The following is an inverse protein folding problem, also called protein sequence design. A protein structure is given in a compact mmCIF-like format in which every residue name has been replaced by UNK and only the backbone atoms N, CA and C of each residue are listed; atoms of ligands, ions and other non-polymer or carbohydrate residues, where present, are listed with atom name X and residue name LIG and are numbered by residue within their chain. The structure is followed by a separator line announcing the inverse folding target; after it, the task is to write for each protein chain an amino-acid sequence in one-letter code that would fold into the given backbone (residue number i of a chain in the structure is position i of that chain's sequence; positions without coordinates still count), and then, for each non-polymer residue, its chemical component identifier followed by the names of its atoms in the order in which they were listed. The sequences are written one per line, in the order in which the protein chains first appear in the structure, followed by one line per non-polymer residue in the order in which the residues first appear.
data_IF_894731864220
#
_entry.id   IF_894731864220
#
_cell.length_a   1.000
_cell.length_b   1.000
_cell.length_c   1.000
_cell.angle_alpha   90.00
_cell.angle_beta   90.00
_cell.angle_gamma   90.00
#
_symmetry.space_group_name_H-M   'P 1'
#
loop_
_entity.id
_entity.type
_entity.pdbx_description
1 polymer ?
#
# COMPACT_ATOMS: atom_id res chain seq x y z
N UNK A 1 25.88 27.46 38.98
CA UNK A 1 25.12 26.82 39.98
C UNK A 1 23.51 26.71 39.32
N UNK A 2 22.87 26.21 38.97
CA UNK A 2 21.53 26.04 39.04
C UNK A 2 20.67 24.94 38.71
N UNK A 3 20.50 24.33 39.67
CA UNK A 3 19.94 22.45 38.96
C UNK A 3 18.42 22.61 38.41
N UNK A 4 18.12 22.04 37.00
CA UNK A 4 16.84 21.81 36.84
C UNK A 4 17.01 20.78 35.37
N UNK A 5 17.05 19.85 36.41
CA UNK A 5 16.88 18.61 35.58
C UNK A 5 15.30 17.92 35.44
N UNK A 6 14.50 18.18 34.44
CA UNK A 6 13.12 17.21 33.82
C UNK A 6 12.97 16.18 33.46
N UNK A 7 13.13 15.20 34.08
CA UNK A 7 12.51 14.11 33.79
C UNK A 7 11.06 14.17 33.37
N UNK A 8 11.03 14.14 32.02
CA UNK A 8 9.61 13.78 31.48
C UNK A 8 9.38 12.88 30.92
N UNK A 9 8.92 11.44 32.06
CA UNK A 9 8.08 10.34 31.63
C UNK A 9 7.19 10.63 30.57
N UNK A 10 6.80 10.68 29.61
CA UNK A 10 5.45 10.91 28.57
C UNK A 10 5.29 9.44 28.40
N UNK A 11 4.04 8.94 28.59
CA UNK A 11 3.50 7.64 28.83
C UNK A 11 3.77 7.35 27.36
N UNK A 12 3.95 5.81 27.84
CA UNK A 12 3.69 4.41 26.54
C UNK A 12 2.45 4.95 25.65
N UNK A 13 2.96 5.24 24.60
CA UNK A 13 1.31 5.11 23.97
C UNK A 13 1.46 3.85 23.15
N UNK A 14 1.61 2.76 23.46
CA UNK A 14 1.40 1.74 22.74
C UNK A 14 0.43 1.82 21.57
N UNK A 15 0.64 2.13 20.42
CA UNK A 15 0.00 1.57 19.01
C UNK A 15 0.09 0.20 19.05
N UNK A 16 -0.99 -0.51 19.87
CA UNK A 16 -0.92 -1.67 19.84
C UNK A 16 -2.63 -1.99 18.93
N UNK A 17 -2.59 -2.19 17.11
CA UNK A 17 -3.65 -2.93 16.71
C UNK A 17 -4.34 -2.19 15.95
N UNK A 18 -3.81 -1.95 14.82
CA UNK A 18 -4.69 -2.02 13.46
C UNK A 18 -3.42 -2.69 12.98
N UNK A 19 -3.35 -4.27 12.22
CA UNK A 19 -3.27 -5.01 11.00
C UNK A 19 -4.15 -4.49 10.24
N UNK A 20 -4.24 -3.32 9.24
CA UNK A 20 -4.66 -3.17 8.77
C UNK A 20 -4.02 -3.85 7.01
N UNK A 21 -5.01 -4.92 7.26
CA UNK A 21 -5.56 -5.38 5.59
C UNK A 21 -5.61 -4.04 5.08
N UNK A 22 -4.75 -3.34 4.80
CA UNK A 22 -4.43 -1.86 3.86
C UNK A 22 -4.37 -2.54 2.38
N UNK A 23 -5.29 -2.54 1.54
CA UNK A 23 -5.15 -2.61 0.27
C UNK A 23 -3.58 -2.03 -0.17
N UNK A 24 -2.89 -2.24 -0.61
CA UNK A 24 -1.36 -1.52 -1.06
C UNK A 24 -1.67 -0.46 -1.28
N UNK A 25 -0.69 0.26 -0.45
CA UNK A 25 -0.18 1.69 -0.55
C UNK A 25 0.44 1.87 -1.97
N UNK A 26 0.02 3.09 -2.49
CA UNK A 26 1.40 3.50 -3.42
C UNK A 26 2.61 3.43 -3.38
N UNK A 27 3.08 4.08 -2.51
CA UNK A 27 4.20 4.81 -1.73
C UNK A 27 5.14 3.47 -1.08
N UNK A 28 4.51 1.92 -1.17
CA UNK A 28 5.01 1.03 -0.70
C UNK A 28 5.52 0.16 -1.59
N UNK A 29 4.41 -0.11 -2.67
CA UNK A 29 4.69 -0.34 -4.11
C UNK A 29 5.60 -0.08 -4.89
N UNK A 30 5.56 1.25 -5.35
CA UNK A 30 6.50 2.69 -5.80
C UNK A 30 7.99 2.35 -4.60
N UNK A 31 8.72 1.62 -5.37
CA UNK A 31 10.13 1.42 -4.77
C UNK A 31 11.04 1.97 -5.08
N UNK A 32 11.34 2.27 -5.75
CA UNK A 32 12.22 3.23 -6.68
C UNK A 32 12.18 5.07 -6.66
N UNK A 33 10.33 5.34 -6.25
CA UNK A 33 10.01 6.39 -5.83
C UNK A 33 9.72 7.37 -7.42
N UNK A 34 10.12 6.86 -8.17
CA UNK A 34 9.37 7.48 -9.71
C UNK A 34 7.96 8.25 -10.10
N UNK A 35 7.23 7.93 -9.13
CA UNK A 35 5.94 8.25 -9.11
C UNK A 35 5.45 7.50 -9.68
N UNK A 36 5.24 6.23 -10.29
CA UNK A 36 4.83 5.33 -11.57
C UNK A 36 5.31 4.25 -10.99
N UNK A 37 4.19 3.09 -11.33
CA UNK A 37 4.06 1.46 -10.42
C UNK A 37 4.66 1.11 -11.58
N UNK A 38 5.68 0.31 -11.98
CA UNK A 38 6.13 -0.68 -12.50
C UNK A 38 5.39 -2.39 -12.80
N UNK A 39 5.15 -2.45 -13.91
CA UNK A 39 4.93 -4.19 -13.50
C UNK A 39 5.52 -5.15 -12.73
N UNK A 40 6.72 -5.12 -12.64
CA UNK A 40 7.52 -5.35 -11.79
C UNK A 40 7.36 -5.34 -10.35
N UNK A 41 6.98 -4.18 -10.47
CA UNK A 41 6.57 -3.67 -8.66
C UNK A 41 5.52 -3.96 -8.14
N UNK A 42 4.35 -3.99 -9.63
CA UNK A 42 3.21 -4.09 -9.14
C UNK A 42 2.72 -6.04 -8.78
N UNK A 43 4.02 -6.71 -9.72
CA UNK A 43 3.97 -8.10 -9.35
C UNK A 43 4.60 -8.26 -8.02
N UNK A 44 5.06 -7.32 -7.11
CA UNK A 44 5.97 -7.96 -6.00
C UNK A 44 4.64 -7.85 -4.82
N UNK A 45 3.57 -7.20 -5.49
CA UNK A 45 2.63 -7.20 -4.26
C UNK A 45 1.21 -8.31 -5.47
N UNK A 46 1.26 -8.42 -6.49
CA UNK A 46 0.03 -9.53 -6.98
C UNK A 46 0.92 -10.23 -8.06
N UNK A 47 1.55 -11.59 -7.34
CA UNK A 47 2.40 -12.31 -8.45
C UNK A 47 1.50 -12.87 -9.71
N UNK A 48 0.17 -12.61 -9.69
CA UNK A 48 -0.56 -13.17 -10.68
C UNK A 48 -1.16 -12.32 -11.45
N UNK A 49 -0.46 -10.65 -11.33
CA UNK A 49 -0.60 -9.97 -12.41
C UNK A 49 -0.11 -10.25 -13.67
N UNK A 50 -0.70 -10.21 -14.50
CA UNK A 50 -0.33 -10.47 -16.07
C UNK A 50 -0.18 -8.89 -16.72
N UNK A 51 0.60 -8.86 -17.75
CA UNK A 51 1.01 -7.38 -18.38
C UNK A 51 -0.33 -7.20 -19.21
N UNK A 52 -1.23 -8.00 -19.64
CA UNK A 52 -2.67 -7.41 -20.51
C UNK A 52 -3.39 -6.90 -19.24
N UNK A 53 -3.61 -7.26 -17.78
CA UNK A 53 -4.44 -6.83 -16.87
C UNK A 53 -3.46 -5.13 -16.21
N UNK A 54 -2.05 -5.62 -16.26
CA UNK A 54 -1.97 -4.07 -15.93
C UNK A 54 -2.45 -3.25 -17.11
N UNK A 55 -2.13 -3.56 -18.09
CA UNK A 55 -2.14 -2.31 -19.55
C UNK A 55 -3.72 -2.22 -19.65
N UNK A 56 -4.72 -3.08 -18.78
CA UNK A 56 -6.25 -2.80 -18.67
C UNK A 56 -5.94 -1.25 -17.81
N UNK A 57 -5.03 -1.38 -16.54
CA UNK A 57 -5.32 0.01 -15.65
C UNK A 57 -4.74 1.11 -16.46
N UNK A 58 -3.30 0.43 -16.87
CA UNK A 58 -2.65 1.86 -17.82
C UNK A 58 -3.23 2.45 -18.88
N UNK A 59 -4.29 3.34 -18.81
CA UNK A 59 -4.85 3.88 -19.58
C UNK A 59 -4.63 4.91 -20.28
N UNK A 60 -3.29 5.36 -19.85
CA UNK A 60 -2.22 6.21 -20.70
C UNK A 60 -1.38 5.77 -21.49
N UNK A 61 -0.68 4.78 -21.10
CA UNK A 61 -0.03 3.57 -22.03
C UNK A 61 1.17 4.22 -21.45
N UNK A 62 1.51 4.72 -20.79
CA UNK A 62 3.22 5.00 -20.50
C UNK A 62 3.92 4.01 -20.32
N UNK A 63 3.54 2.82 -19.63
CA UNK A 63 4.14 1.77 -18.87
C UNK A 63 3.99 1.81 -17.40
N UNK A 64 3.63 2.38 -16.87
CA UNK A 64 3.53 2.12 -15.69
C UNK A 64 2.15 2.49 -15.70
N UNK A 65 1.46 2.41 -13.81
CA UNK A 65 0.45 3.08 -13.06
C UNK A 65 0.75 4.08 -12.72
N UNK A 66 -0.17 5.46 -12.64
CA UNK A 66 0.14 6.24 -11.94
C UNK A 66 -0.88 6.39 -10.79
N UNK A 67 -0.79 7.34 -9.88
CA UNK A 67 -0.87 6.94 -8.72
C UNK A 67 -2.91 7.11 -8.40
N UNK A 68 -3.50 7.65 -9.37
CA UNK A 68 -5.26 7.09 -10.02
C UNK A 68 -5.43 6.25 -10.55
N UNK A 69 -4.49 5.32 -11.20
CA UNK A 69 -4.48 4.27 -12.30
C UNK A 69 -4.30 2.98 -11.14
N UNK A 70 -3.44 3.64 -10.10
CA UNK A 70 -2.98 2.34 -9.10
C UNK A 70 -4.18 2.08 -7.96
N UNK A 71 -4.84 3.32 -7.47
CA UNK A 71 -5.55 3.84 -6.64
C UNK A 71 -7.05 2.06 -7.41
N UNK A 72 -7.52 2.65 -8.80
CA UNK A 72 -8.57 2.17 -9.30
C UNK A 72 -7.95 0.55 -9.29
N UNK A 73 -6.91 -0.11 -10.05
CA UNK A 73 -6.55 -1.38 -9.58
C UNK A 73 -6.22 -1.87 -8.22
N UNK A 74 -6.05 -1.09 -7.00
CA UNK A 74 -5.78 -1.91 -5.61
C UNK A 74 -7.64 -1.60 -5.37
N UNK A 75 -8.22 -1.02 -5.84
CA UNK A 75 -9.86 -1.10 -5.64
C UNK A 75 -10.45 -2.79 -5.94
N UNK A 76 -9.72 -3.00 -7.10
CA UNK A 76 -10.01 -4.70 -7.60
C UNK A 76 -9.67 -5.57 -7.22
N UNK A 77 -8.41 -5.28 -6.17
CA UNK A 77 -8.04 -6.31 -5.59
C UNK A 77 -9.06 -6.67 -3.87
N UNK A 78 -9.23 -8.16 -3.59
CA UNK A 78 -10.33 -8.03 -3.00
C UNK A 78 -9.72 -7.44 -1.47
N UNK A 79 -9.66 -6.92 -0.81
CA UNK A 79 -9.40 -6.48 0.31
C UNK A 79 -9.73 -7.25 1.57
N UNK A 80 -9.30 -8.65 1.51
CA UNK A 80 -9.91 -9.64 2.33
C UNK A 80 -11.24 -9.61 2.70
N UNK A 81 -12.07 -9.59 2.00
CA UNK A 81 -13.42 -10.07 2.22
C UNK A 81 -13.83 -11.61 2.76
N UNK A 82 -13.76 -11.64 3.98
CA UNK A 82 -13.39 -12.93 5.11
C UNK A 82 -14.69 -13.78 4.39
N UNK A 83 -14.58 -15.16 3.77
CA UNK A 83 -15.46 -16.25 3.28
C UNK A 83 -16.24 -16.33 4.53
N UNK A 84 -17.38 -15.25 4.80
CA UNK A 84 -18.10 -15.59 5.73
C UNK A 84 -19.73 -16.02 5.16
N UNK A 85 -19.43 -16.93 4.67
CA UNK A 85 -20.85 -17.68 4.39
C UNK A 85 -20.87 -18.96 4.08
N UNK A 86 -20.71 -19.32 5.39
CA UNK A 86 -21.03 -20.54 6.16
C UNK A 86 -22.53 -20.81 5.99
N UNK A 87 -22.59 -21.56 5.18
CA UNK A 87 -24.05 -22.68 5.38
C UNK A 87 -25.06 -22.71 6.16
#
# INVERSE_FOLDING_TARGET
MKRQVLISTIAAAAFAGAAFAEAPMFDTVDTDGDGVITLSEAQAVAPELTEDEFAAFDVNADGGLDQAEFEAWAATLPADEEHGEGH
#
